data_IF_006713960930
#
_entry.id   IF_006713960930
#
_cell.length_a   1.000
_cell.length_b   1.000
_cell.length_c   1.000
_cell.angle_alpha   90.00
_cell.angle_beta   90.00
_cell.angle_gamma   90.00
#
_symmetry.space_group_name_H-M   'P 1'
#
loop_
_entity.id
_entity.type
_entity.pdbx_description
1 polymer ?
#
# COMPACT_ATOMS: atom_id res chain seq x y z
N UNK A 1 65.05 20.93 20.69
CA UNK A 1 63.52 21.54 19.71
C UNK A 1 62.86 19.94 19.79
N UNK A 2 62.01 19.44 20.72
CA UNK A 2 61.36 18.45 20.81
C UNK A 2 60.24 18.21 21.77
N UNK A 3 59.58 19.51 21.91
CA UNK A 3 57.98 19.92 22.07
C UNK A 3 57.12 20.19 21.80
N UNK A 4 57.37 20.21 20.34
CA UNK A 4 55.81 21.29 19.58
C UNK A 4 55.21 19.77 18.36
N UNK A 5 55.62 18.93 18.65
CA UNK A 5 55.10 17.92 17.32
C UNK A 5 54.02 16.82 17.53
N UNK A 6 54.14 16.92 19.20
CA UNK A 6 53.10 15.65 19.86
C UNK A 6 51.74 16.55 20.25
N UNK A 7 51.58 17.70 20.32
CA UNK A 7 50.68 18.38 20.29
C UNK A 7 49.37 18.42 18.99
N UNK A 8 50.53 18.42 17.89
CA UNK A 8 49.42 18.28 16.61
C UNK A 8 49.22 17.13 16.55
N UNK A 9 49.25 16.08 16.81
CA UNK A 9 48.77 14.65 16.36
C UNK A 9 47.79 14.47 17.13
N UNK A 10 47.51 14.97 18.54
CA UNK A 10 46.16 14.97 19.53
C UNK A 10 45.03 15.55 19.27
N UNK A 11 45.39 16.61 18.17
CA UNK A 11 44.45 17.29 17.95
C UNK A 11 43.62 16.97 16.96
N UNK A 12 44.27 16.05 15.76
CA UNK A 12 44.17 15.22 14.77
C UNK A 12 43.39 14.33 14.45
N UNK A 13 43.31 13.55 15.90
CA UNK A 13 42.41 12.39 16.02
C UNK A 13 40.96 12.53 16.54
N UNK A 14 40.65 13.97 17.03
CA UNK A 14 39.11 14.48 17.43
C UNK A 14 38.60 15.33 16.81
N UNK A 15 39.41 15.81 15.30
CA UNK A 15 38.27 15.69 14.54
C UNK A 15 37.96 15.05 13.20
N UNK A 16 37.79 13.75 13.37
CA UNK A 16 37.70 12.60 12.23
C UNK A 16 36.45 11.94 13.31
N UNK A 17 36.14 11.94 14.32
CA UNK A 17 35.18 11.88 15.58
C UNK A 17 33.69 12.45 15.48
N UNK A 18 33.83 13.98 14.53
CA UNK A 18 32.60 14.21 14.54
C UNK A 18 31.76 14.29 13.08
N UNK A 19 32.78 14.22 12.16
CA UNK A 19 31.73 14.00 11.33
C UNK A 19 30.77 12.48 10.80
N UNK A 20 30.83 11.72 11.97
CA UNK A 20 29.22 10.78 11.54
C UNK A 20 28.60 11.64 12.56
N UNK A 21 27.89 12.96 12.60
CA UNK A 21 26.94 13.02 12.50
C UNK A 21 25.57 12.45 11.66
N UNK A 22 25.55 11.63 11.95
CA UNK A 22 23.82 11.17 11.25
C UNK A 22 23.03 12.49 11.05
N UNK A 23 22.82 11.96 9.70
CA UNK A 23 21.85 12.85 8.95
C UNK A 23 20.50 13.09 9.69
N UNK A 24 19.63 14.15 10.12
CA UNK A 24 18.23 13.56 10.84
C UNK A 24 17.74 13.01 9.59
N UNK A 25 18.11 12.27 9.17
CA UNK A 25 17.31 11.60 8.34
C UNK A 25 15.80 11.42 8.60
N UNK A 26 15.14 10.65 9.76
CA UNK A 26 14.18 10.13 10.10
C UNK A 26 12.65 11.02 10.64
N UNK A 27 12.94 12.16 10.01
CA UNK A 27 11.96 13.39 9.68
C UNK A 27 11.61 13.95 8.88
N UNK A 28 12.06 13.49 7.58
CA UNK A 28 12.07 13.84 6.24
C UNK A 28 9.94 13.24 5.72
N UNK A 29 9.27 14.36 4.97
CA UNK A 29 8.19 13.74 4.99
C UNK A 29 8.39 12.93 3.62
N UNK A 30 8.02 11.36 2.85
CA UNK A 30 8.60 11.08 1.85
C UNK A 30 7.19 10.78 1.13
N UNK A 31 6.00 10.54 1.33
CA UNK A 31 4.83 10.80 0.74
C UNK A 31 3.66 11.52 1.52
N UNK A 32 2.95 12.18 0.65
CA UNK A 32 1.34 12.88 0.86
C UNK A 32 0.53 11.96 0.26
N UNK A 33 -0.97 11.75 0.66
CA UNK A 33 -2.29 11.41 0.34
C UNK A 33 -2.74 12.70 0.75
N UNK A 34 -4.28 12.31 0.30
CA UNK A 34 -5.06 13.58 0.15
C UNK A 34 -6.86 12.57 0.07
N UNK A 35 -7.46 12.52 1.06
CA UNK A 35 -8.24 12.01 1.19
C UNK A 35 -9.71 13.08 0.48
N UNK A 36 -10.72 13.20 0.76
CA UNK A 36 -11.88 14.08 0.31
C UNK A 36 -11.68 15.25 1.64
N UNK A 37 -11.76 14.75 2.86
CA UNK A 37 -11.81 15.63 3.50
C UNK A 37 -10.78 15.52 4.99
N UNK A 38 -9.75 14.63 4.50
CA UNK A 38 -8.60 14.56 5.62
C UNK A 38 -7.19 14.35 4.66
N UNK A 39 -6.08 14.36 5.61
CA UNK A 39 -4.39 14.34 5.02
C UNK A 39 -3.71 13.59 5.47
N UNK A 40 -3.27 12.46 4.62
CA UNK A 40 -1.88 11.85 5.29
C UNK A 40 -0.78 12.19 4.94
N UNK A 41 0.30 11.76 5.73
CA UNK A 41 1.81 11.63 5.49
C UNK A 41 2.23 10.53 6.00
N UNK A 42 3.31 10.35 5.17
CA UNK A 42 4.33 9.94 5.85
C UNK A 42 5.43 9.89 5.63
N UNK A 43 6.52 9.63 6.62
CA UNK A 43 7.92 10.44 6.85
C UNK A 43 8.75 8.54 6.52
N UNK A 44 10.14 9.10 6.22
CA UNK A 44 10.92 7.87 6.18
C UNK A 44 11.30 6.90 7.06
N UNK A 45 10.98 7.17 8.56
CA UNK A 45 11.05 6.80 9.71
C UNK A 45 9.66 5.35 9.66
N UNK A 46 9.26 5.75 8.57
CA UNK A 46 8.09 4.37 8.13
C UNK A 46 6.46 4.85 9.13
N UNK A 47 6.82 5.94 9.76
CA UNK A 47 5.65 6.58 10.89
C UNK A 47 4.74 7.55 9.76
N UNK A 48 3.36 7.47 10.12
CA UNK A 48 1.82 7.88 9.43
C UNK A 48 1.44 9.21 10.56
N UNK A 49 1.24 10.06 9.93
CA UNK A 49 0.49 11.99 10.00
C UNK A 49 -0.46 11.53 9.51
N UNK A 50 -1.57 12.18 10.81
CA UNK A 50 -3.21 12.31 9.54
C UNK A 50 -3.55 13.73 10.47
N UNK A 51 -4.32 14.27 9.75
CA UNK A 51 -5.20 15.33 9.93
C UNK A 51 -6.66 15.40 9.30
N UNK A 52 -7.41 16.38 10.19
CA UNK A 52 -8.72 16.88 8.95
C UNK A 52 -10.20 15.70 9.41
N UNK A 53 -10.77 15.66 8.92
CA UNK A 53 -12.07 15.01 9.02
C UNK A 53 -11.82 13.40 10.09
N UNK A 54 -12.64 13.38 11.01
CA UNK A 54 -12.30 11.97 11.81
C UNK A 54 -13.60 11.13 12.17
N UNK A 55 -14.69 11.89 11.65
CA UNK A 55 -16.00 11.17 12.04
C UNK A 55 -16.49 9.64 11.89
N UNK A 56 -15.30 9.15 11.05
CA UNK A 56 -15.26 7.44 10.84
C UNK A 56 -14.23 6.95 10.84
N UNK A 57 -12.95 7.78 11.98
CA UNK A 57 -11.86 7.66 12.37
C UNK A 57 -10.91 7.19 11.28
N UNK A 58 -10.96 8.40 10.25
CA UNK A 58 -10.15 8.38 9.19
C UNK A 58 -8.65 8.35 9.25
N UNK A 59 -8.39 9.11 10.91
CA UNK A 59 -6.78 9.18 11.28
C UNK A 59 -6.53 8.46 12.41
N UNK A 60 -7.36 7.38 12.39
CA UNK A 60 -6.33 6.24 12.86
C UNK A 60 -5.82 6.41 14.40
N UNK A 61 -6.31 7.25 14.98
CA UNK A 61 -6.14 7.68 16.23
C UNK A 61 -6.83 7.24 17.52
N UNK A 62 -7.71 6.56 17.21
CA UNK A 62 -8.43 5.45 17.95
C UNK A 62 -9.92 6.36 18.42
N UNK A 63 -9.88 7.44 18.23
CA UNK A 63 -10.99 8.65 17.72
C UNK A 63 -12.15 8.89 17.13
N UNK A 64 -12.93 9.87 17.12
CA UNK A 64 -13.53 10.35 16.16
C UNK A 64 -13.78 12.04 15.92
N UNK A 65 -12.87 12.88 16.93
CA UNK A 65 -12.88 13.91 16.47
C UNK A 65 -11.82 14.56 15.43
N UNK A 66 -12.16 15.46 14.79
CA UNK A 66 -11.68 16.33 13.88
C UNK A 66 -10.49 16.89 14.30
N UNK A 67 -9.63 17.01 13.95
CA UNK A 67 -8.28 17.12 14.34
C UNK A 67 -7.28 18.54 12.99
N UNK A 68 -7.11 19.64 13.51
CA UNK A 68 -6.77 20.69 12.82
C UNK A 68 -5.00 20.61 12.09
N UNK A 69 -4.52 19.60 13.77
CA UNK A 69 -2.74 19.33 13.11
C UNK A 69 -2.71 18.11 13.49
N UNK A 70 -1.32 18.00 12.32
CA UNK A 70 -0.90 16.28 12.41
C UNK A 70 -1.14 15.55 14.08
N UNK A 71 -1.96 14.64 13.96
CA UNK A 71 -1.25 13.64 15.12
C UNK A 71 -0.73 11.73 14.05
N UNK A 72 0.03 11.24 15.32
CA UNK A 72 0.57 10.23 14.85
C UNK A 72 -0.55 9.13 14.78
N UNK A 73 -0.71 8.33 13.41
CA UNK A 73 -1.26 7.22 13.22
C UNK A 73 -0.83 6.16 14.27
N UNK A 74 -1.57 5.55 15.51
CA UNK A 74 -0.95 4.59 16.49
C UNK A 74 -1.17 3.08 16.10
N UNK A 75 -0.19 2.64 16.06
CA UNK A 75 -0.12 1.38 16.07
C UNK A 75 0.45 0.82 14.11
N UNK A 76 0.85 1.58 13.92
CA UNK A 76 1.85 1.25 12.59
C UNK A 76 3.31 1.60 12.58
N UNK A 77 4.13 0.94 12.13
CA UNK A 77 5.49 1.02 11.72
C UNK A 77 5.77 0.64 10.40
N UNK A 78 6.90 0.75 10.01
CA UNK A 78 7.53 0.07 8.52
C UNK A 78 6.49 0.77 7.04
N UNK A 79 6.15 1.67 7.33
CA UNK A 79 4.75 1.86 6.05
C UNK A 79 5.72 2.58 4.93
N UNK A 80 5.79 1.92 4.01
CA UNK A 80 6.35 2.29 2.59
C UNK A 80 5.16 2.96 1.11
N UNK A 81 3.65 2.87 1.54
CA UNK A 81 3.50 3.21 0.85
C UNK A 81 1.97 4.43 1.25
N UNK A 82 1.51 5.19 1.04
CA UNK A 82 -0.10 5.68 1.75
C UNK A 82 -0.97 5.88 0.31
N UNK A 83 -2.70 5.74 1.09
CA UNK A 83 -3.31 6.33 -0.49
C UNK A 83 -4.62 6.32 0.46
N UNK A 84 -5.43 7.65 0.74
CA UNK A 84 -6.78 8.20 1.02
C UNK A 84 -7.82 7.75 -0.08
N UNK A 85 -9.09 7.57 0.41
CA UNK A 85 -10.23 7.88 -0.01
C UNK A 85 -11.03 8.31 0.56
N UNK A 86 -12.42 8.14 1.20
CA UNK A 86 -13.00 8.18 2.39
C UNK A 86 -12.85 7.23 3.86
N UNK A 87 -11.91 6.52 3.77
CA UNK A 87 -10.70 5.51 4.34
C UNK A 87 -9.08 5.93 4.16
N UNK A 88 -8.99 5.32 4.94
CA UNK A 88 -7.10 5.25 4.75
C UNK A 88 -6.69 4.12 4.80
N UNK A 89 -5.65 3.47 3.62
CA UNK A 89 -4.87 2.75 2.94
C UNK A 89 -3.74 2.99 3.30
N UNK A 90 -2.82 1.85 3.63
CA UNK A 90 -0.93 1.94 3.81
C UNK A 90 -0.84 0.28 3.54
N UNK A 91 0.51 0.56 2.79
CA UNK A 91 0.61 -0.85 2.48
C UNK A 91 2.60 -0.71 3.09
N UNK A 92 2.78 -1.88 4.10
CA UNK A 92 3.94 -2.29 4.71
C UNK A 92 5.12 -2.56 3.66
N UNK A 93 6.51 -2.41 4.56
CA UNK A 93 7.74 -3.41 3.96
C UNK A 93 7.12 -4.94 3.58
N UNK A 94 6.83 -5.12 4.74
CA UNK A 94 6.29 -6.99 4.48
C UNK A 94 5.37 -7.37 3.51
N UNK A 95 4.77 -6.40 2.58
CA UNK A 95 3.72 -6.64 1.24
C UNK A 95 2.05 -6.75 2.39
N UNK A 96 2.37 -6.47 3.68
CA UNK A 96 1.14 -6.16 4.19
C UNK A 96 0.06 -5.01 3.86
N UNK A 97 -0.99 -4.96 3.97
CA UNK A 97 -2.11 -3.88 3.89
C UNK A 97 -2.74 -3.60 4.69
N UNK A 98 -2.69 -2.17 5.20
CA UNK A 98 -3.51 -1.74 6.60
C UNK A 98 -4.61 -0.71 5.99
N UNK A 99 -5.76 -0.70 6.88
CA UNK A 99 -6.73 0.03 6.54
C UNK A 99 -7.43 0.77 8.01
N UNK A 100 -8.07 1.96 7.59
CA UNK A 100 -8.42 2.49 9.30
C UNK A 100 -9.98 3.04 8.14
N UNK A 101 -10.75 3.77 9.06
CA UNK A 101 -11.54 5.03 8.50
C UNK A 101 -12.93 4.43 8.27
N UNK A 102 -13.82 5.18 7.13
CA UNK A 102 -14.94 4.67 6.73
C UNK A 102 -15.14 2.83 6.23
N UNK A 103 -16.05 2.61 6.29
CA UNK A 103 -16.43 1.33 6.18
C UNK A 103 -17.49 0.62 5.81
N UNK A 104 -18.22 1.59 5.32
CA UNK A 104 -20.21 0.90 5.14
C UNK A 104 -19.86 0.21 3.93
N UNK A 105 -19.12 -0.12 2.56
CA UNK A 105 -19.26 -0.60 1.66
C UNK A 105 -18.07 -1.80 1.90
N UNK A 106 -17.47 -1.75 3.37
CA UNK A 106 -16.50 -3.09 3.01
C UNK A 106 -15.36 -2.27 2.50
N UNK A 107 -14.87 -1.07 2.41
CA UNK A 107 -13.46 -0.63 1.49
C UNK A 107 -12.25 -0.93 2.43
N UNK A 108 -12.50 -1.21 3.37
CA UNK A 108 -11.66 -1.83 4.52
C UNK A 108 -11.04 -3.05 4.45
N UNK A 109 -11.88 -4.08 3.41
CA UNK A 109 -11.56 -5.41 3.46
C UNK A 109 -11.05 -6.40 4.28
N UNK A 110 -11.91 -6.09 5.94
CA UNK A 110 -11.72 -6.72 7.10
C UNK A 110 -12.72 -7.83 6.67
N UNK A 111 -13.48 -8.07 5.92
CA UNK A 111 -14.56 -9.00 6.60
C UNK A 111 -15.97 -8.54 7.09
N UNK A 112 -15.58 -7.13 7.61
CA UNK A 112 -16.87 -6.28 8.00
C UNK A 112 -17.40 -5.11 7.01
N UNK A 113 -18.68 -3.83 7.54
CA UNK A 113 -19.22 -2.89 7.15
C UNK A 113 -18.52 -1.89 8.39
N UNK A 114 -17.76 -2.04 9.28
CA UNK A 114 -17.58 -1.44 10.28
C UNK A 114 -16.42 -0.71 10.24
N UNK A 115 -17.02 0.31 10.72
CA UNK A 115 -15.51 1.80 10.99
C UNK A 115 -14.56 1.42 11.76
N UNK A 116 -12.87 1.43 11.38
CA UNK A 116 -12.00 1.50 12.12
C UNK A 116 -11.53 2.51 12.70
N UNK A 117 -11.52 2.72 14.32
CA UNK A 117 -10.73 3.98 14.26
C UNK A 117 -9.16 3.49 14.60
N UNK A 118 -8.73 2.58 14.34
CA UNK A 118 -7.26 2.54 14.61
C UNK A 118 -7.02 1.75 13.59
N UNK A 119 -5.48 1.48 12.29
CA UNK A 119 -5.69 0.40 11.70
C UNK A 119 -5.42 -1.03 11.43
N UNK A 120 -6.57 -1.54 10.78
CA UNK A 120 -6.40 -3.41 11.01
C UNK A 120 -5.91 -3.52 9.69
N UNK A 121 -5.59 -4.83 9.71
CA UNK A 121 -5.01 -5.57 8.65
C UNK A 121 -6.20 -5.84 7.83
N UNK A 122 -5.64 -6.09 6.43
CA UNK A 122 -6.79 -6.40 5.27
C UNK A 122 -6.62 -8.16 5.30
N UNK A 123 -7.54 -8.70 5.34
CA UNK A 123 -7.57 -10.48 5.86
C UNK A 123 -7.28 -10.82 4.63
N UNK A 124 -6.43 -11.98 4.31
CA UNK A 124 -5.90 -12.75 3.37
C UNK A 124 -5.36 -12.30 1.94
N UNK A 125 -4.85 -10.98 2.03
CA UNK A 125 -3.82 -10.34 0.91
C UNK A 125 -2.57 -10.22 1.77
N UNK A 126 -1.40 -10.59 0.55
CA UNK A 126 -0.52 -10.66 1.50
C UNK A 126 0.69 -10.36 -0.35
N UNK A 127 2.07 -10.11 -0.37
CA UNK A 127 2.66 -9.88 -1.40
C UNK A 127 2.44 -8.66 -2.52
N UNK A 128 1.85 -7.79 -1.71
CA UNK A 128 1.33 -6.35 -2.73
C UNK A 128 2.51 -5.69 -2.66
N UNK A 129 2.56 -4.78 -3.82
CA UNK A 129 3.41 -4.02 -4.27
C UNK A 129 2.72 -2.50 -4.37
N UNK A 130 1.63 -2.47 -4.66
CA UNK A 130 1.39 -0.95 -4.62
C UNK A 130 -0.60 -0.85 -4.27
N UNK A 131 -1.17 -0.43 -3.91
CA UNK A 131 -2.18 0.41 -3.56
C UNK A 131 -2.81 1.54 -4.36
N UNK A 132 -4.12 1.11 -4.35
CA UNK A 132 -4.88 2.65 -4.12
C UNK A 132 -6.18 2.79 -3.76
N UNK A 133 -6.42 3.79 -3.24
CA UNK A 133 -8.12 4.16 -2.88
C UNK A 133 -8.79 4.67 -4.11
N UNK A 134 -9.74 4.68 -4.34
CA UNK A 134 -10.81 5.42 -4.38
C UNK A 134 -11.88 5.88 -3.45
N UNK A 135 -12.38 6.88 -3.81
CA UNK A 135 -13.62 7.20 -2.77
C UNK A 135 -14.35 6.53 -1.81
N UNK A 136 -14.71 4.82 -2.15
CA UNK A 136 -15.47 4.59 -1.60
C UNK A 136 -14.88 2.95 -1.81
N UNK A 137 -13.98 2.77 -2.41
CA UNK A 137 -13.36 1.26 -3.01
C UNK A 137 -11.63 1.18 -3.04
N UNK A 138 -11.22 -0.09 -2.32
CA UNK A 138 -9.75 -0.01 -2.30
C UNK A 138 -8.97 -0.98 -3.53
N UNK A 139 -7.63 -0.67 -4.21
CA UNK A 139 -7.27 -1.70 -5.01
C UNK A 139 -5.79 -1.85 -4.18
N UNK A 140 -5.30 -2.88 -5.08
CA UNK A 140 -4.00 -3.97 -4.62
C UNK A 140 -3.43 -4.32 -6.02
N UNK A 141 -1.86 -4.11 -5.84
CA UNK A 141 -1.07 -4.91 -7.11
C UNK A 141 -0.61 -5.95 -6.22
N UNK A 142 -0.44 -6.80 -6.72
CA UNK A 142 0.32 -7.96 -5.75
C UNK A 142 1.74 -8.00 -6.81
N UNK A 143 2.25 -8.98 -6.09
CA UNK A 143 4.12 -9.02 -6.67
C UNK A 143 3.99 -10.41 -8.28
N UNK A 144 3.22 -11.12 -7.84
CA UNK A 144 2.34 -11.87 -9.50
C UNK A 144 1.80 -10.88 -10.35
N UNK A 145 1.56 -10.07 -10.22
CA UNK A 145 0.90 -9.01 -11.51
C UNK A 145 -0.47 -9.12 -11.24
N UNK A 146 -1.25 -10.20 -10.25
CA UNK A 146 -2.59 -9.75 -10.24
C UNK A 146 -3.27 -8.78 -9.51
N UNK A 147 -4.11 -8.66 -9.68
CA UNK A 147 -4.84 -7.04 -9.48
C UNK A 147 -6.01 -7.31 -8.67
N UNK A 148 -6.29 -6.89 -7.42
CA UNK A 148 -7.56 -7.26 -6.15
C UNK A 148 -8.28 -6.10 -5.84
N UNK A 149 -9.78 -6.01 -6.22
CA UNK A 149 -10.69 -4.96 -5.36
C UNK A 149 -11.73 -5.62 -4.79
N UNK A 150 -11.75 -4.64 -3.81
CA UNK A 150 -13.19 -4.50 -2.71
C UNK A 150 -13.49 -3.38 -2.32
N UNK A 151 -15.16 -3.26 -2.03
CA UNK A 151 -15.33 -1.84 -1.42
C UNK A 151 -16.75 -2.18 -2.16
N UNK A 152 -17.01 -0.72 -2.54
CA UNK A 152 -18.35 -0.17 -3.40
C UNK A 152 -17.76 -0.51 -4.47
N UNK A 153 -19.33 -1.17 -5.40
CA UNK A 153 -19.30 -1.59 -6.42
C UNK A 153 -20.58 -1.13 -7.54
N UNK A 154 -21.37 0.03 -6.65
CA UNK A 154 -22.47 0.19 -7.37
C UNK A 154 -22.45 0.83 -8.99
N UNK A 155 -21.36 0.88 -9.40
CA UNK A 155 -20.42 1.58 -10.89
C UNK A 155 -19.87 0.59 -11.51
N UNK A 156 -19.16 -0.05 -10.96
CA UNK A 156 -18.53 -1.73 -11.22
C UNK A 156 -17.00 -1.05 -11.52
N UNK A 157 -16.86 -0.75 -10.68
CA UNK A 157 -15.24 -0.11 -9.99
C UNK A 157 -14.49 -1.17 -9.87
N UNK A 158 -15.53 -1.98 -9.39
CA UNK A 158 -14.58 -3.43 -8.89
C UNK A 158 -13.92 -4.40 -10.24
N UNK A 159 -14.52 -4.10 -11.26
CA UNK A 159 -13.86 -4.39 -12.71
C UNK A 159 -14.26 -6.10 -12.87
N UNK A 160 -15.75 -6.50 -11.96
CA UNK A 160 -15.91 -8.51 -11.97
C UNK A 160 -17.53 -8.21 -12.65
N UNK A 161 -17.33 -7.20 -13.57
CA UNK A 161 -19.03 -7.38 -14.85
C UNK A 161 -19.63 -8.24 -14.12
N UNK A 162 -19.92 -7.22 -12.80
CA UNK A 162 -20.95 -6.96 -11.16
C UNK A 162 -21.02 -5.61 -10.98
N UNK A 163 -22.00 -5.53 -10.39
CA UNK A 163 -21.89 -4.02 -9.45
C UNK A 163 -22.55 -4.27 -8.44
N UNK A 164 -22.19 -5.23 -7.65
CA UNK A 164 -22.21 -5.73 -6.49
C UNK A 164 -20.81 -5.76 -5.36
N UNK A 165 -21.32 -4.52 -4.47
CA UNK A 165 -19.95 -4.73 -3.27
C UNK A 165 -19.33 -5.58 -2.76
N UNK A 166 -17.96 -5.85 -2.32
CA UNK A 166 -17.32 -6.42 -1.91
C UNK A 166 -16.45 -6.16 -0.71
N UNK A 167 -17.04 -6.77 0.58
CA UNK A 167 -16.15 -6.49 2.14
C UNK A 167 -15.05 -7.74 1.88
N UNK A 168 -15.28 -8.67 1.45
CA UNK A 168 -14.10 -9.84 1.13
C UNK A 168 -13.18 -9.45 -0.26
N UNK A 169 -11.99 -10.11 -0.06
CA UNK A 169 -11.13 -9.53 -1.18
C UNK A 169 -11.48 -10.65 -2.63
N UNK A 170 -11.51 -9.63 -3.31
CA UNK A 170 -11.53 -10.95 -4.91
C UNK A 170 -10.56 -10.12 -6.15
N UNK A 171 -9.85 -11.38 -6.84
CA UNK A 171 -9.06 -10.85 -8.09
C UNK A 171 -9.87 -10.06 -9.11
N UNK A 172 -9.80 -8.60 -9.53
CA UNK A 172 -10.78 -8.16 -10.15
C UNK A 172 -10.02 -8.27 -11.63
N UNK A 173 -8.45 -8.09 -12.17
CA UNK A 173 -8.19 -8.48 -13.48
C UNK A 173 -6.99 -9.85 -13.48
N UNK A 174 -6.57 -10.66 -14.30
CA UNK A 174 -5.85 -11.52 -14.72
C UNK A 174 -5.41 -11.15 -15.95
N UNK A 175 -4.30 -10.25 -16.40
CA UNK A 175 -3.76 -9.66 -17.31
C UNK A 175 -2.82 -10.76 -17.93
N UNK A 176 -2.79 -12.15 -17.36
CA UNK A 176 -2.11 -13.30 -17.90
C UNK A 176 -3.12 -13.97 -18.55
N UNK A 177 -4.50 -13.83 -18.98
CA UNK A 177 -5.45 -14.17 -19.89
C UNK A 177 -4.92 -14.54 -21.22
N UNK A 178 -4.55 -13.25 -21.52
CA UNK A 178 -4.23 -13.10 -23.04
C UNK A 178 -3.00 -13.80 -23.72
N UNK A 179 -1.70 -14.08 -22.40
CA UNK A 179 -0.92 -15.05 -23.03
C UNK A 179 -1.37 -16.41 -22.88
N UNK A 180 -2.12 -17.07 -21.91
CA UNK A 180 -3.11 -17.95 -21.82
C UNK A 180 -4.00 -18.76 -22.88
N UNK A 181 -4.35 -17.76 -23.29
CA UNK A 181 -5.10 -18.09 -24.66
C UNK A 181 -4.64 -17.98 -25.59
N UNK A 182 -3.13 -17.14 -25.90
CA UNK A 182 -2.81 -17.35 -27.09
C UNK A 182 -2.49 -18.63 -26.99
N UNK A 183 -1.19 -19.05 -26.10
CA UNK A 183 -1.02 -20.59 -25.39
C UNK A 183 -1.64 -21.88 -26.27
N UNK A 184 -3.12 -21.33 -25.71
CA UNK A 184 -3.84 -22.24 -25.83
C UNK A 184 -4.66 -22.55 -27.39
N UNK A 185 -4.92 -21.31 -27.85
CA UNK A 185 -4.30 -21.26 -29.57
C UNK A 185 -3.66 -22.05 -29.93
N UNK A 186 -2.13 -21.81 -29.82
CA UNK A 186 -1.28 -22.09 -30.54
C UNK A 186 -1.18 -23.62 -30.52
N UNK A 187 -1.08 -24.35 -29.25
CA UNK A 187 -1.07 -25.99 -28.99
C UNK A 187 -2.49 -26.56 -29.77
N UNK A 188 -3.47 -26.21 -29.65
CA UNK A 188 -4.42 -26.60 -30.04
C UNK A 188 -4.40 -25.84 -32.45
N UNK A 189 -3.68 -25.09 -32.03
CA UNK A 189 -3.45 -25.32 -34.16
C UNK A 189 -2.17 -26.22 -34.35
N UNK A 190 -1.35 -26.58 -33.42
CA UNK A 190 0.09 -27.47 -33.83
C UNK A 190 -0.67 -28.57 -33.53
N UNK A 191 -1.42 -28.45 -32.49
CA UNK A 191 -2.25 -30.49 -32.72
C UNK A 191 -2.75 -30.44 -33.83
N UNK A 192 -3.97 -29.57 -34.16
CA UNK A 192 -4.12 -29.51 -35.32
C UNK A 192 -3.62 -30.08 -36.79
N UNK A 193 -2.49 -29.14 -37.15
CA UNK A 193 -1.56 -29.05 -37.97
C UNK A 193 -0.99 -30.58 -37.82
N UNK A 194 -0.34 -31.17 -36.96
CA UNK A 194 -0.10 -32.72 -36.92
C UNK A 194 -0.74 -33.66 -36.94
N UNK A 195 -1.98 -33.75 -36.49
CA UNK A 195 -3.10 -34.24 -37.11
C UNK A 195 -3.15 -34.41 -38.56
N UNK A 196 -3.98 -33.36 -39.17
CA UNK A 196 -4.00 -33.26 -40.54
C UNK A 196 -2.76 -33.71 -41.54
N UNK A 197 -1.80 -33.54 -41.29
CA UNK A 197 -0.05 -34.18 -42.09
C UNK A 197 -0.23 -36.01 -42.02
N UNK A 198 -0.61 -36.39 -40.95
CA UNK A 198 -0.97 -37.90 -40.34
C UNK A 198 -1.27 -38.64 -41.68
N UNK A 199 -2.46 -38.15 -42.18
CA UNK A 199 -3.00 -39.02 -43.49
C UNK A 199 -2.47 -39.46 -45.15
N UNK A 200 -1.58 -39.07 -44.95
CA UNK A 200 -1.13 -39.26 -46.59
C UNK A 200 0.44 -39.73 -46.61
N UNK A 201 0.39 -41.58 -46.39
CA UNK A 201 0.55 -42.58 -46.83
C UNK A 201 -0.52 -43.80 -47.37
#
# INVERSE_FOLDING_TARGET
MKTNMLIIFFILSCIFSSLAQASPIQNQVVQIAAGPYHSLVLKEDGTVWAWGLNNNGQLGDGTTANISKPVQVSGLSHVTMLTAGYHSLSLKEDGTVWAWGYNNWGQLGDGTTINRYRPVQVSDLSNVIMISAGEYHSLALKGDGSVWAWGYNGHGELGFGTTTDKKDLNRSLDFQILSRLLLESIIVWLYKMMVLSGHGD
#
